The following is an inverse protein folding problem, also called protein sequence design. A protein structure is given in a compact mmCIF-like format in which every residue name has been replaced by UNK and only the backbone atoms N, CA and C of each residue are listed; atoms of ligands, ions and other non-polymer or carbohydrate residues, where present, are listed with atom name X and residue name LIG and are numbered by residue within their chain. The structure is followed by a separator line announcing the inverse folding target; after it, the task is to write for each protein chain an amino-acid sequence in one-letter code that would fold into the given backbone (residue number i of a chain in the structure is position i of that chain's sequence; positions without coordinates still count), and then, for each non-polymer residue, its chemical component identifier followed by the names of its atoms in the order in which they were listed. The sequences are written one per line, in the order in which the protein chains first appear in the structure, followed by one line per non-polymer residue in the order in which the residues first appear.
data_IF_521681365580
#
_entry.id   IF_521681365580
#
_cell.length_a   1.000
_cell.length_b   1.000
_cell.length_c   1.000
_cell.angle_alpha   90.00
_cell.angle_beta   90.00
_cell.angle_gamma   90.00
#
_symmetry.space_group_name_H-M   'P 1'
#
loop_
_entity.id
_entity.type
_entity.pdbx_description
1 polymer ?
#
# COMPACT_ATOMS: atom_id res chain seq x y z
N UNK A 1 12.58 -4.55 -16.69
CA UNK A 1 12.11 -6.11 -16.24
C UNK A 1 11.07 -5.83 -15.46
N UNK A 2 9.88 -6.25 -15.67
CA UNK A 2 8.82 -6.63 -14.63
C UNK A 2 8.87 -7.52 -13.37
N UNK A 3 10.08 -8.15 -14.10
CA UNK A 3 10.26 -9.09 -12.39
C UNK A 3 10.88 -7.85 -11.35
N UNK A 4 11.78 -7.17 -11.76
CA UNK A 4 12.57 -6.61 -11.20
C UNK A 4 11.60 -5.23 -10.49
N UNK A 5 10.82 -4.57 -11.43
CA UNK A 5 9.65 -3.88 -10.74
C UNK A 5 8.89 -4.50 -9.64
N UNK A 6 8.45 -5.66 -9.91
CA UNK A 6 7.46 -6.73 -9.30
C UNK A 6 8.25 -6.18 -7.72
N UNK A 7 9.88 -6.65 -7.37
CA UNK A 7 10.32 -6.50 -6.39
C UNK A 7 10.70 -5.08 -5.60
N UNK A 8 10.94 -4.03 -6.22
CA UNK A 8 11.02 -3.00 -6.24
C UNK A 8 9.45 -2.32 -5.42
N UNK A 9 8.21 -2.86 -6.00
CA UNK A 9 7.27 -2.97 -5.24
C UNK A 9 6.89 -3.48 -4.06
N UNK A 10 7.08 -4.78 -4.02
CA UNK A 10 7.24 -6.07 -2.81
C UNK A 10 8.11 -4.64 -1.57
N UNK A 11 9.30 -4.52 -2.09
CA UNK A 11 9.95 -3.57 -1.13
C UNK A 11 9.37 -2.14 -0.75
N UNK A 12 8.90 -1.45 -1.08
CA UNK A 12 7.87 -0.47 -1.35
C UNK A 12 6.53 -0.44 -0.70
N UNK A 13 6.14 -1.82 -0.41
CA UNK A 13 5.12 -2.30 0.32
C UNK A 13 5.71 -3.37 1.97
N UNK A 14 6.96 -2.99 1.96
CA UNK A 14 7.51 -2.83 3.42
C UNK A 14 8.10 -4.62 3.57
N UNK A 15 8.17 -5.48 2.12
CA UNK A 15 8.26 -6.84 2.35
C UNK A 15 9.86 -7.11 1.60
N UNK A 16 10.34 -8.03 2.08
CA UNK A 16 11.61 -8.31 1.77
C UNK A 16 11.30 -9.47 0.13
N UNK A 17 10.46 -10.07 0.28
CA UNK A 17 10.31 -11.12 -0.20
C UNK A 17 8.61 -11.69 -0.55
N UNK A 18 8.26 -12.00 -1.56
CA UNK A 18 6.98 -12.53 -1.36
C UNK A 18 6.69 -13.50 -0.49
N UNK A 19 6.39 -13.46 1.23
CA UNK A 19 5.72 -14.29 1.63
C UNK A 19 4.45 -14.38 2.14
N UNK A 20 3.70 -16.02 2.08
CA UNK A 20 2.63 -16.30 2.13
C UNK A 20 2.14 -16.41 3.85
N UNK A 21 1.45 -16.28 4.35
CA UNK A 21 0.26 -15.73 4.31
C UNK A 21 0.32 -13.96 3.74
N UNK A 22 0.08 -13.32 2.71
CA UNK A 22 0.58 -12.06 2.54
C UNK A 22 0.33 -10.89 3.32
N UNK A 23 -0.74 -10.64 3.97
CA UNK A 23 -1.63 -10.22 4.96
C UNK A 23 -0.63 -9.74 5.77
N UNK A 24 0.09 -11.01 6.48
CA UNK A 24 1.00 -10.72 7.81
C UNK A 24 2.20 -10.21 7.48
N UNK A 25 2.62 -10.37 6.55
CA UNK A 25 4.05 -9.71 5.75
C UNK A 25 3.77 -8.48 5.85
N UNK A 26 2.78 -7.42 5.09
CA UNK A 26 3.07 -6.20 4.77
C UNK A 26 1.92 -5.91 6.24
N UNK A 27 3.46 -4.21 6.45
CA UNK A 27 2.47 -3.88 7.56
C UNK A 27 1.81 -2.75 7.04
N UNK A 28 1.09 -2.33 6.02
CA UNK A 28 -0.01 -1.82 5.73
C UNK A 28 -0.93 -2.98 4.78
N UNK A 29 -2.22 -3.56 5.36
CA UNK A 29 -2.96 -4.66 3.86
C UNK A 29 -4.26 -4.82 5.22
N UNK A 30 -5.13 -5.00 4.13
CA UNK A 30 -6.42 -5.15 4.34
C UNK A 30 -6.84 -6.68 4.32
N UNK A 31 -7.61 -7.45 4.53
CA UNK A 31 -8.08 -9.12 4.07
C UNK A 31 -9.63 -9.30 4.41
N UNK A 32 -10.10 -9.11 2.90
CA UNK A 32 -11.60 -8.72 3.14
C UNK A 32 -11.85 -10.15 2.62
N UNK A 33 -13.66 -10.72 3.61
CA UNK A 33 -14.59 -11.57 3.14
C UNK A 33 -14.65 -11.92 1.69
N UNK A 34 -14.76 -12.35 1.41
CA UNK A 34 -15.60 -12.34 -0.60
C UNK A 34 -16.39 -13.39 -0.52
N UNK A 35 -16.49 -14.49 0.23
CA UNK A 35 -17.20 -15.21 0.08
C UNK A 35 -18.59 -15.34 0.30
N UNK A 36 -19.88 -15.16 -0.41
CA UNK A 36 -20.97 -14.69 -0.22
C UNK A 36 -21.94 -16.11 0.74
N UNK A 37 -22.72 -15.67 1.11
CA UNK A 37 -23.79 -16.19 2.43
C UNK A 37 -24.55 -17.41 2.11
N UNK A 38 -24.71 -17.10 0.70
CA UNK A 38 -25.11 -18.47 -0.01
C UNK A 38 -24.18 -20.24 0.13
N UNK A 39 -25.01 -20.66 -0.23
CA UNK A 39 -23.86 -22.01 0.05
C UNK A 39 -23.48 -22.19 -1.50
N UNK A 40 -22.01 -22.59 -0.92
CA UNK A 40 -21.09 -23.04 -2.50
C UNK A 40 -21.78 -23.74 -3.51
N UNK A 41 -22.59 -25.14 -2.48
CA UNK A 41 -23.12 -26.16 -3.58
C UNK A 41 -24.81 -25.98 -3.38
N UNK A 42 -25.43 -26.41 -4.77
CA UNK A 42 -26.59 -26.33 -4.28
C UNK A 42 -26.82 -27.62 -3.74
N UNK A 43 -26.35 -28.99 -3.81
CA UNK A 43 -26.93 -30.34 -3.50
C UNK A 43 -25.73 -30.44 -2.68
N UNK A 44 -25.15 -30.81 -1.57
CA UNK A 44 -24.06 -31.52 -0.46
C UNK A 44 -24.34 -32.95 -1.03
N UNK A 45 -25.40 -33.71 -1.08
CA UNK A 45 -25.63 -35.23 -1.83
C UNK A 45 -25.36 -35.57 -2.67
N UNK A 46 -25.49 -34.64 -3.50
CA UNK A 46 -25.20 -35.28 -4.79
C UNK A 46 -23.68 -35.78 -5.15
N UNK A 47 -24.08 -36.72 -6.24
CA UNK A 47 -22.69 -37.56 -6.59
C UNK A 47 -21.71 -36.84 -7.16
N UNK A 48 -22.61 -35.39 -7.72
CA UNK A 48 -21.39 -34.51 -8.40
C UNK A 48 -21.52 -33.74 -8.16
N UNK A 49 -21.33 -33.01 -7.26
CA UNK A 49 -21.38 -31.09 -6.62
C UNK A 49 -21.47 -30.25 -8.01
N UNK A 50 -22.30 -29.24 -8.17
CA UNK A 50 -22.97 -28.42 -8.33
C UNK A 50 -22.64 -27.03 -7.93
N UNK A 51 -21.76 -26.20 -8.46
CA UNK A 51 -21.44 -25.17 -7.21
C UNK A 51 -22.50 -23.99 -8.08
N UNK A 52 -22.86 -23.39 -6.50
CA UNK A 52 -24.01 -22.49 -6.69
C UNK A 52 -23.88 -20.70 -7.06
N UNK A 53 -24.40 -20.78 -8.62
CA UNK A 53 -24.60 -19.40 -8.96
C UNK A 53 -24.60 -18.39 -8.73
N UNK A 54 -25.26 -18.37 -7.93
CA UNK A 54 -25.86 -16.91 -6.54
C UNK A 54 -24.31 -17.00 -5.53
N UNK A 55 -23.54 -17.77 -5.22
CA UNK A 55 -22.26 -17.59 -4.37
C UNK A 55 -21.34 -16.91 -5.50
N UNK A 56 -21.33 -17.88 -6.51
CA UNK A 56 -20.00 -17.04 -7.12
C UNK A 56 -20.51 -16.19 -7.95
N UNK A 57 -21.53 -15.32 -8.24
CA UNK A 57 -21.51 -14.21 -8.58
C UNK A 57 -21.41 -13.24 -7.07
N UNK A 58 -22.17 -13.46 -5.88
CA UNK A 58 -21.69 -12.58 -4.81
C UNK A 58 -20.55 -12.23 -4.92
N UNK A 59 -19.45 -13.81 -4.83
CA UNK A 59 -18.12 -13.42 -4.79
C UNK A 59 -17.50 -12.18 -5.93
N UNK A 60 -17.77 -12.71 -6.90
CA UNK A 60 -17.25 -11.69 -8.12
C UNK A 60 -17.32 -10.24 -7.48
N UNK A 61 -18.69 -10.09 -7.47
CA UNK A 61 -19.14 -8.95 -7.08
C UNK A 61 -18.65 -8.35 -6.26
N UNK A 62 -18.26 -8.91 -4.89
CA UNK A 62 -17.04 -8.28 -3.89
C UNK A 62 -16.34 -7.97 -4.24
N UNK A 63 -15.40 -9.23 -4.80
CA UNK A 63 -13.96 -8.70 -5.48
C UNK A 63 -13.90 -8.01 -6.77
N UNK A 64 -14.92 -7.85 -7.49
CA UNK A 64 -14.17 -6.85 -8.84
C UNK A 64 -15.20 -5.43 -8.07
N UNK A 65 -15.78 -5.44 -7.41
CA UNK A 65 -15.55 -3.98 -6.48
C UNK A 65 -14.98 -3.93 -5.91
N UNK A 66 -13.72 -4.55 -5.08
CA UNK A 66 -12.78 -3.86 -4.63
C UNK A 66 -11.69 -3.32 -5.27
N UNK A 67 -11.66 -4.52 -6.75
CA UNK A 67 -10.76 -4.43 -8.08
C UNK A 67 -11.07 -2.79 -8.72
N UNK A 68 -12.54 -2.51 -8.89
CA UNK A 68 -12.61 -0.99 -9.39
C UNK A 68 -12.06 0.15 -8.68
N UNK A 69 -12.28 -0.04 -7.23
CA UNK A 69 -11.98 1.01 -6.44
C UNK A 69 -10.48 0.62 -6.01
N UNK A 70 -9.75 0.12 -6.65
CA UNK A 70 -8.10 0.23 -5.88
C UNK A 70 -7.91 1.67 -6.69
N UNK A 71 -6.90 2.13 -5.61
CA UNK A 71 -6.14 3.74 -6.06
C UNK A 71 -5.79 4.11 -7.41
N UNK A 72 -5.49 2.96 -8.33
CA UNK A 72 -5.02 2.90 -9.77
C UNK A 72 -5.19 1.76 -10.02
N UNK A 73 -5.66 1.54 -11.63
CA UNK A 73 -5.73 0.71 -12.28
C UNK A 73 -4.28 -0.41 -12.20
N UNK A 74 -4.42 -1.90 -11.46
CA UNK A 74 -3.43 -2.13 -12.45
C UNK A 74 -2.62 -1.86 -13.46
N UNK A 75 -1.15 -2.15 -13.66
CA UNK A 75 -0.73 -2.20 -15.28
C UNK A 75 0.07 -3.46 -14.96
N UNK A 76 0.43 -4.18 -14.07
CA UNK A 76 1.73 -5.54 -14.17
C UNK A 76 0.92 -6.98 -13.04
N UNK A 77 0.47 -7.91 -14.38
CA UNK A 77 -0.01 -9.26 -13.65
C UNK A 77 1.49 -9.98 -13.83
N UNK A 78 1.58 -10.52 -12.55
CA UNK A 78 1.84 -11.98 -11.94
C UNK A 78 1.33 -12.95 -11.91
N UNK A 79 1.92 -13.93 -12.09
CA UNK A 79 1.09 -15.83 -12.17
C UNK A 79 2.22 -16.36 -12.12
N UNK A 80 2.08 -17.01 -11.01
CA UNK A 80 2.97 -18.27 -10.34
C UNK A 80 2.17 -19.44 -11.38
N UNK A 81 3.34 -20.62 -11.66
CA UNK A 81 2.62 -21.57 -11.94
C UNK A 81 3.77 -22.73 -11.32
N UNK A 82 3.63 -24.38 -11.09
CA UNK A 82 4.13 -24.90 -10.39
C UNK A 82 4.97 -26.18 -11.41
N UNK A 83 5.99 -26.55 -11.85
CA UNK A 83 5.94 -27.10 -13.42
C UNK A 83 6.07 -28.75 -13.49
N UNK A 84 5.95 -29.23 -11.45
CA UNK A 84 6.12 -29.78 -10.86
C UNK A 84 4.52 -30.90 -10.98
N UNK A 85 3.87 -30.12 -11.03
CA UNK A 85 2.61 -30.47 -11.64
C UNK A 85 2.22 -30.60 -12.90
N UNK A 86 2.29 -29.97 -13.54
CA UNK A 86 2.19 -29.78 -14.93
C UNK A 86 3.61 -28.96 -15.64
N UNK A 87 3.90 -29.09 -17.01
CA UNK A 87 5.05 -28.65 -17.47
C UNK A 87 4.68 -27.30 -18.03
N UNK A 88 5.72 -26.20 -17.61
CA UNK A 88 5.10 -24.67 -17.77
C UNK A 88 4.86 -24.25 -19.14
N UNK A 89 4.93 -25.01 -20.20
CA UNK A 89 4.42 -24.52 -21.31
C UNK A 89 3.03 -24.73 -21.35
N UNK A 90 2.65 -26.25 -20.83
CA UNK A 90 0.92 -26.77 -20.48
C UNK A 90 0.54 -25.21 -20.34
N UNK A 91 1.26 -25.14 -18.73
CA UNK A 91 0.60 -24.35 -17.83
C UNK A 91 -0.14 -22.86 -18.50
N UNK A 92 1.56 -21.97 -19.50
CA UNK A 92 1.04 -20.88 -20.30
C UNK A 92 0.22 -21.34 -21.39
N UNK A 93 0.01 -22.06 -21.88
CA UNK A 93 -1.09 -22.39 -22.96
C UNK A 93 -2.61 -22.59 -22.02
N UNK A 94 -2.87 -23.03 -20.85
CA UNK A 94 -3.99 -23.02 -20.66
C UNK A 94 -4.22 -21.32 -19.76
N UNK A 95 -2.98 -21.23 -19.05
CA UNK A 95 -3.40 -19.26 -18.65
C UNK A 95 -3.82 -18.55 -20.03
N UNK A 96 -3.45 -18.55 -20.81
CA UNK A 96 -3.24 -17.81 -22.58
C UNK A 96 -5.07 -18.55 -22.84
N UNK A 97 -5.11 -19.24 -23.06
CA UNK A 97 -6.42 -19.56 -23.40
C UNK A 97 -7.91 -19.80 -22.69
N UNK A 98 -7.08 -19.52 -21.39
CA UNK A 98 -8.53 -19.20 -20.30
C UNK A 98 -8.87 -17.22 -20.43
N UNK A 99 -7.40 -16.84 -20.29
CA UNK A 99 -7.47 -15.01 -20.57
C UNK A 99 -7.42 -14.43 -21.12
N UNK A 100 -7.35 -15.17 -22.55
CA UNK A 100 -7.02 -14.28 -23.90
C UNK A 100 -5.54 -13.24 -23.83
N UNK A 101 -4.50 -13.87 -23.29
CA UNK A 101 -3.56 -13.59 -23.18
C UNK A 101 -1.95 -13.86 -23.84
N UNK A 102 -1.98 -12.58 -24.56
CA UNK A 102 -0.43 -13.27 -25.24
C UNK A 102 0.66 -14.04 -24.83
N UNK A 103 1.55 -13.88 -25.29
CA UNK A 103 3.02 -14.56 -24.52
C UNK A 103 3.43 -13.49 -23.63
N UNK A 104 3.95 -14.04 -22.60
CA UNK A 104 4.05 -12.86 -21.26
C UNK A 104 5.46 -12.37 -21.73
N UNK A 105 5.63 -11.17 -21.23
CA UNK A 105 6.35 -10.23 -21.30
C UNK A 105 7.80 -10.55 -20.60
N UNK A 106 8.04 -11.38 -19.99
CA UNK A 106 9.08 -12.17 -18.90
C UNK A 106 8.34 -13.43 -18.48
N UNK A 107 9.43 -14.52 -18.56
CA UNK A 107 9.40 -15.38 -17.42
C UNK A 107 10.36 -15.65 -16.99
N UNK A 108 10.32 -16.43 -15.82
CA UNK A 108 11.61 -16.53 -14.36
C UNK A 108 11.24 -17.98 -14.44
N UNK A 109 12.59 -19.09 -14.50
CA UNK A 109 11.86 -20.32 -13.14
C UNK A 109 13.05 -19.58 -11.93
N UNK A 110 12.32 -20.22 -11.08
CA UNK A 110 12.43 -19.77 -9.50
C UNK A 110 12.30 -21.58 -9.02
N UNK A 111 13.59 -21.43 -7.92
CA UNK A 111 13.13 -22.53 -6.99
C UNK A 111 12.64 -22.05 -5.53
N UNK A 112 11.72 -22.63 -4.96
CA UNK A 112 11.10 -22.37 -3.64
C UNK A 112 11.20 -22.94 -2.70
N UNK A 113 12.12 -22.51 -2.03
CA UNK A 113 12.01 -23.72 -0.56
C UNK A 113 10.90 -23.52 0.46
N UNK A 114 9.83 -24.89 0.30
CA UNK A 114 8.99 -24.68 0.99
C UNK A 114 9.54 -24.51 3.05
N UNK A 115 8.25 -24.73 3.22
CA UNK A 115 7.90 -24.63 5.15
C UNK A 115 8.92 -25.61 5.90
N UNK A 116 8.79 -26.82 5.09
CA UNK A 116 9.65 -28.40 5.44
C UNK A 116 10.77 -28.03 4.89
N UNK A 117 11.49 -26.95 4.40
CA UNK A 117 13.01 -26.38 3.22
C UNK A 117 12.96 -27.86 2.22
N UNK A 118 12.36 -28.16 1.40
CA UNK A 118 11.81 -28.98 0.19
C UNK A 118 11.99 -27.87 -0.97
N UNK A 119 12.85 -27.87 -1.82
CA UNK A 119 12.88 -26.89 -3.43
C UNK A 119 11.93 -27.53 -4.18
N UNK A 120 10.88 -26.88 -4.55
CA UNK A 120 9.73 -27.04 -5.53
C UNK A 120 10.30 -25.94 -6.58
N UNK A 121 10.32 -26.27 -7.88
CA UNK A 121 10.15 -25.84 -9.18
C UNK A 121 9.26 -24.93 -9.20
N UNK A 122 9.50 -23.50 -9.59
CA UNK A 122 8.38 -22.46 -10.08
C UNK A 122 8.75 -21.65 -11.08
N UNK A 123 7.60 -21.52 -12.08
CA UNK A 123 7.70 -20.73 -12.68
C UNK A 123 6.89 -18.93 -12.31
N UNK A 124 7.47 -18.12 -12.67
CA UNK A 124 6.92 -17.00 -13.01
C UNK A 124 6.45 -16.70 -14.13
N UNK A 125 5.45 -16.25 -14.48
CA UNK A 125 5.33 -14.89 -15.57
C UNK A 125 4.78 -13.79 -15.30
N UNK A 126 4.76 -12.90 -16.29
CA UNK A 126 4.58 -10.93 -16.32
C UNK A 126 4.27 -11.25 -17.37
N UNK A 127 2.65 -10.19 -17.39
CA UNK A 127 2.43 -9.23 -18.43
C UNK A 127 2.56 -7.71 -18.09
N UNK A 128 2.87 -6.93 -19.05
CA UNK A 128 2.14 -5.26 -18.75
C UNK A 128 0.83 -4.97 -19.63
N UNK A 129 0.64 -4.89 -18.67
CA UNK A 129 -1.30 -4.73 -18.81
C UNK A 129 -1.32 -2.85 -19.87
N UNK A 130 -0.49 -2.54 -19.87
CA UNK A 130 -0.98 -1.21 -20.42
C UNK A 130 -0.83 -0.78 -21.90
N UNK A 131 -0.94 -1.96 -22.60
CA UNK A 131 -1.08 -2.48 -23.98
C UNK A 131 -2.26 -3.60 -24.62
N UNK A 132 -2.71 -4.07 -23.15
CA UNK A 132 -3.05 -5.21 -23.37
C UNK A 132 -4.84 -4.97 -23.08
N UNK A 133 -5.82 -5.55 -23.78
CA UNK A 133 -7.35 -5.69 -23.32
C UNK A 133 -7.51 -6.71 -22.48
N UNK A 134 -7.65 -6.07 -21.32
CA UNK A 134 -7.82 -7.04 -20.07
C UNK A 134 -9.16 -6.85 -19.74
N UNK A 135 -9.55 -8.17 -19.43
CA UNK A 135 -11.06 -8.50 -18.34
C UNK A 135 -10.67 -8.77 -17.09
N UNK A 136 -10.35 -8.11 -15.98
CA UNK A 136 -10.08 -8.51 -14.54
C UNK A 136 -11.48 -9.18 -14.27
N UNK A 137 -12.42 -8.93 -14.24
CA UNK A 137 -13.70 -9.76 -14.21
C UNK A 137 -13.38 -11.45 -14.54
N UNK A 138 -13.08 -11.55 -15.95
CA UNK A 138 -12.93 -13.30 -15.98
C UNK A 138 -12.06 -13.78 -15.31
N UNK A 139 -11.03 -13.29 -14.72
CA UNK A 139 -10.16 -13.46 -13.83
C UNK A 139 -10.38 -14.13 -12.88
N UNK A 140 -10.76 -12.84 -12.12
CA UNK A 140 -11.61 -12.84 -11.12
C UNK A 140 -12.04 -14.61 -10.68
N UNK A 141 -13.28 -14.39 -11.75
CA UNK A 141 -14.17 -15.32 -11.79
C UNK A 141 -13.31 -16.73 -11.83
N UNK A 142 -12.35 -16.85 -12.72
CA UNK A 142 -11.79 -18.21 -12.48
C UNK A 142 -10.70 -18.63 -11.43
N UNK A 143 -10.35 -17.29 -10.93
CA UNK A 143 -9.59 -17.84 -9.28
C UNK A 143 -11.01 -18.76 -8.42
N UNK A 144 -12.12 -17.67 -8.61
CA UNK A 144 -13.43 -18.28 -7.46
C UNK A 144 -13.59 -19.03 -7.51
N UNK A 145 -13.75 -19.74 -8.95
CA UNK A 145 -14.09 -21.02 -9.65
C UNK A 145 -12.74 -22.51 -8.90
N UNK A 146 -11.72 -21.87 -9.31
CA UNK A 146 -10.74 -22.97 -8.97
C UNK A 146 -10.93 -23.89 -8.08
N UNK A 147 -11.27 -23.49 -6.20
CA UNK A 147 -11.46 -24.87 -5.17
C UNK A 147 -13.06 -25.09 -5.45
N UNK A 148 -13.66 -24.62 -6.55
CA UNK A 148 -15.24 -25.06 -6.48
C UNK A 148 -15.65 -25.67 -7.61
N UNK A 149 -14.86 -26.24 -8.13
CA UNK A 149 -14.97 -27.34 -9.36
C UNK A 149 -14.68 -26.52 -10.92
N UNK A 150 -13.51 -25.36 -10.83
CA UNK A 150 -12.71 -25.03 -11.89
C UNK A 150 -11.41 -25.22 -11.92
N UNK A 151 -10.62 -24.58 -12.71
CA UNK A 151 -9.04 -25.28 -12.73
C UNK A 151 -8.52 -24.27 -11.59
N UNK A 152 -7.37 -25.59 -10.91
CA UNK A 152 -7.09 -24.64 -9.48
C UNK A 152 -6.10 -23.81 -9.98
N UNK A 153 -5.23 -23.87 -11.55
CA UNK A 153 -3.68 -23.18 -11.28
C UNK A 153 -4.00 -21.87 -11.16
N UNK A 154 -5.00 -21.36 -11.17
CA UNK A 154 -4.75 -19.40 -10.45
C UNK A 154 -4.99 -19.57 -8.77
N UNK A 155 -5.32 -20.52 -8.44
CA UNK A 155 -5.76 -20.22 -7.00
C UNK A 155 -4.33 -20.06 -5.76
N UNK A 156 -4.76 -19.19 -4.83
CA UNK A 156 -3.17 -18.61 -4.55
C UNK A 156 -2.00 -17.89 -5.58
N UNK A 157 -2.38 -18.10 -6.60
CA UNK A 157 -0.72 -17.76 -7.56
C UNK A 157 -1.04 -16.24 -8.24
N UNK A 158 -2.08 -15.60 -8.12
CA UNK A 158 -2.52 -14.86 -9.48
C UNK A 158 -1.72 -13.14 -8.47
N UNK A 159 -1.17 -11.89 -8.67
CA UNK A 159 -0.54 -10.93 -8.24
C UNK A 159 -0.95 -9.81 -9.40
N UNK A 160 -1.77 -8.95 -8.67
CA UNK A 160 -2.28 -7.73 -9.67
C UNK A 160 -1.59 -6.00 -8.83
N UNK A 161 -0.87 -5.62 -9.66
CA UNK A 161 0.00 -3.90 -8.69
C UNK A 161 0.32 -2.74 -10.26
N UNK A 162 0.33 -1.71 -9.17
CA UNK A 162 0.06 -0.58 -9.72
C UNK A 162 1.31 0.44 -10.00
N UNK A 163 1.31 1.61 -10.29
CA UNK A 163 1.90 2.80 -9.82
C UNK A 163 2.07 3.66 -8.70
N UNK A 164 0.68 3.52 -8.29
CA UNK A 164 0.66 3.39 -6.65
C UNK A 164 1.19 2.25 -5.40
N UNK A 165 1.92 2.00 -5.46
CA UNK A 165 2.21 0.74 -4.85
C UNK A 165 1.56 0.21 -3.99
N UNK A 166 0.51 -0.93 -4.43
CA UNK A 166 -0.11 -2.01 -4.02
C UNK A 166 0.17 -3.03 -4.20
N UNK A 167 -0.69 -4.18 -3.66
CA UNK A 167 -1.04 -5.47 -4.47
C UNK A 167 -2.57 -6.11 -4.30
N UNK A 168 -2.92 -6.49 -5.14
CA UNK A 168 -4.22 -7.12 -4.71
C UNK A 168 -4.46 -8.71 -5.58
N UNK A 169 -4.52 -9.33 -4.51
CA UNK A 169 -4.35 -11.02 -4.58
C UNK A 169 -5.91 -11.31 -3.66
N UNK A 170 -6.05 -12.00 -4.89
CA UNK A 170 -7.45 -13.01 -4.95
C UNK A 170 -7.03 -14.40 -4.43
N UNK A 171 -6.75 -14.93 -3.98
CA UNK A 171 -6.35 -16.53 -3.29
C UNK A 171 -7.19 -17.50 -3.83
N UNK A 172 -8.47 -17.69 -3.08
CA UNK A 172 -9.55 -18.13 -3.76
C UNK A 172 -11.36 -17.54 -3.59
N UNK A 173 -12.32 -18.56 -3.50
CA UNK A 173 -13.73 -18.16 -3.09
C UNK A 173 -14.00 -17.03 -1.98
N UNK A 174 -13.09 -16.86 -1.21
CA UNK A 174 -13.66 -17.13 0.24
C UNK A 174 -12.69 -15.74 0.59
N UNK A 175 -11.50 -14.96 0.44
CA UNK A 175 -10.80 -14.53 0.56
C UNK A 175 -10.05 -13.49 -0.25
N UNK A 176 -9.34 -12.50 -0.04
CA UNK A 176 -8.96 -11.52 -0.77
C UNK A 176 -7.99 -10.32 -0.01
N UNK A 177 -6.70 -10.23 -0.12
CA UNK A 177 -5.38 -9.39 0.36
C UNK A 177 -5.67 -8.28 -1.08
N UNK A 178 -5.35 -6.78 0.11
CA UNK A 178 -5.28 -5.41 -0.42
C UNK A 178 -3.86 -4.98 0.31
N UNK A 179 -3.21 -5.09 -0.39
CA UNK A 179 -1.84 -4.50 0.44
C UNK A 179 -1.09 -2.99 0.18
N UNK A 180 -0.53 -2.10 1.06
CA UNK A 180 -0.49 -0.90 0.24
C UNK A 180 0.97 -0.43 0.93
N UNK A 181 1.60 0.56 0.13
CA UNK A 181 2.74 1.19 0.13
C UNK A 181 2.15 2.32 1.72
N UNK A 182 1.02 2.91 1.65
CA UNK A 182 0.66 4.03 3.45
C UNK A 182 -0.73 3.03 3.63
N UNK A 183 -0.66 3.72 4.33
CA UNK A 183 -2.42 3.88 5.07
C UNK A 183 -3.00 4.52 4.52
N UNK A 184 -2.61 5.89 3.91
CA UNK A 184 -3.14 7.19 3.03
C UNK A 184 -4.01 6.05 1.81
N UNK A 185 -3.23 5.52 1.28
CA UNK A 185 -3.44 4.71 -0.18
C UNK A 185 -4.36 3.64 -0.35
N UNK A 186 -4.53 3.18 1.21
CA UNK A 186 -5.82 1.96 1.27
C UNK A 186 -7.17 2.61 1.93
N UNK A 187 -6.62 4.08 2.61
CA UNK A 187 -7.92 4.53 3.36
C UNK A 187 -9.64 4.40 3.18
N UNK A 188 -9.54 4.85 1.75
CA UNK A 188 -10.29 4.91 1.13
C UNK A 188 -11.35 3.84 0.97
N UNK A 189 -10.54 2.29 0.66
CA UNK A 189 -11.21 1.09 0.46
C UNK A 189 -11.47 0.81 1.86
N UNK A 190 -10.44 0.99 3.18
CA UNK A 190 -10.97 0.80 4.65
C UNK A 190 -12.32 1.08 4.64
N UNK A 191 -12.87 2.39 4.43
CA UNK A 191 -14.23 2.82 4.86
C UNK A 191 -15.01 2.97 4.09
N UNK A 192 -14.96 2.40 2.63
CA UNK A 192 -15.62 1.86 1.71
C UNK A 192 -15.98 0.52 1.89
N UNK A 193 -15.29 -0.47 2.05
CA UNK A 193 -15.76 -1.78 2.44
C UNK A 193 -15.42 -2.00 3.91
N UNK A 194 -15.36 -1.49 4.82
CA UNK A 194 -15.37 -1.85 5.81
C UNK A 194 -15.88 -2.80 6.53
N UNK A 195 -17.21 -2.94 6.40
CA UNK A 195 -17.98 -4.11 6.70
C UNK A 195 -17.99 -5.83 5.72
N UNK A 196 -16.93 -5.33 5.25
CA UNK A 196 -16.56 -6.87 4.24
C UNK A 196 -14.94 -7.06 4.53
N UNK A 197 -14.77 -6.81 5.52
CA UNK A 197 -13.20 -7.46 6.24
C UNK A 197 -13.48 -8.13 6.89
N UNK A 198 -12.39 -9.58 6.87
CA UNK A 198 -12.96 -10.68 7.48
C UNK A 198 -12.72 -9.86 9.43
N UNK A 199 -13.35 -10.64 9.74
CA UNK A 199 -14.13 -10.49 11.51
C UNK A 199 -12.82 -10.42 12.31
N UNK A 200 -11.79 -11.83 12.04
CA UNK A 200 -10.98 -12.42 12.31
C UNK A 200 -9.65 -10.95 12.90
N UNK A 201 -9.59 -10.73 11.60
CA UNK A 201 -8.35 -9.66 11.19
C UNK A 201 -8.69 -8.25 11.38
N UNK A 202 -10.19 -7.79 11.70
CA UNK A 202 -10.95 -6.78 11.95
C UNK A 202 -10.14 -5.60 12.91
N UNK A 203 -10.16 -6.41 14.19
CA UNK A 203 -9.19 -5.27 15.07
C UNK A 203 -7.77 -5.42 14.81
N UNK A 204 -7.22 -6.13 14.25
CA UNK A 204 -5.49 -5.94 13.71
C UNK A 204 -5.56 -4.92 12.31
N UNK A 205 -6.54 -4.68 11.53
CA UNK A 205 -6.65 -3.75 10.65
C UNK A 205 -7.11 -2.54 11.12
N UNK A 206 -8.33 -2.42 12.02
CA UNK A 206 -8.11 -1.21 12.68
C UNK A 206 -7.24 0.02 13.58
N UNK A 207 -6.60 -1.15 14.27
CA UNK A 207 -5.47 -0.84 14.59
C UNK A 207 -4.34 0.13 13.67
N UNK A 208 -4.54 -0.19 12.32
CA UNK A 208 -3.76 0.21 11.67
C UNK A 208 -4.48 1.97 10.77
N UNK A 209 -5.72 1.47 10.94
CA UNK A 209 -6.35 2.53 9.72
C UNK A 209 -7.53 3.23 10.86
N UNK A 210 -7.62 3.01 11.90
CA UNK A 210 -8.69 3.69 13.24
C UNK A 210 -7.74 3.98 14.36
N UNK A 211 -6.42 4.00 14.36
CA UNK A 211 -5.16 4.82 14.71
C UNK A 211 -5.46 6.24 14.82
N UNK A 212 -5.68 6.91 15.88
CA UNK A 212 -5.72 8.87 15.40
C UNK A 212 -4.15 9.04 15.03
N UNK A 213 -3.87 9.27 13.82
CA UNK A 213 -2.83 10.21 13.50
C UNK A 213 -2.76 10.88 14.90
N UNK A 214 -1.90 11.14 15.54
CA UNK A 214 -1.59 12.17 16.71
C UNK A 214 -1.95 13.52 16.17
N UNK A 215 -3.07 13.84 16.37
CA UNK A 215 -3.81 15.75 15.96
C UNK A 215 -2.43 15.90 15.93
N UNK A 216 -2.10 16.21 14.60
CA UNK A 216 -0.80 17.48 14.26
C UNK A 216 -0.88 18.76 14.45
N UNK A 217 -0.48 19.07 15.72
CA UNK A 217 -0.32 20.94 15.54
C UNK A 217 -0.25 21.80 14.70
N UNK A 218 -1.31 22.10 13.96
CA UNK A 218 -0.62 22.74 12.71
C UNK A 218 -0.23 24.19 12.94
N UNK A 219 0.84 24.88 12.55
CA UNK A 219 1.54 25.95 12.74
C UNK A 219 1.63 26.60 11.14
N UNK A 220 1.83 27.96 11.04
CA UNK A 220 2.45 28.24 9.68
C UNK A 220 3.34 29.25 10.16
N UNK A 221 3.96 28.66 8.81
CA UNK A 221 5.60 30.40 9.06
C UNK A 221 5.23 30.69 7.39
N UNK A 222 4.96 31.66 7.62
CA UNK A 222 5.02 32.82 6.24
C UNK A 222 6.01 33.35 5.82
N UNK A 223 6.53 32.97 4.57
CA UNK A 223 7.61 33.44 4.15
C UNK A 223 8.04 34.73 3.61
N UNK A 224 6.34 35.39 3.29
CA UNK A 224 5.97 36.84 3.04
C UNK A 224 6.85 37.42 4.14
N UNK A 225 6.89 37.00 5.36
CA UNK A 225 7.01 37.93 6.38
C UNK A 225 8.55 38.55 6.61
N UNK A 226 9.53 37.26 6.09
CA UNK A 226 10.52 37.90 6.44
C UNK A 226 11.21 37.35 5.08
N UNK A 227 12.93 38.31 4.88
CA UNK A 227 13.81 38.09 3.68
C UNK A 227 15.42 37.54 4.25
N UNK A 228 15.51 37.39 5.20
CA UNK A 228 16.91 37.50 6.09
C UNK A 228 16.59 36.07 7.36
N UNK A 229 17.97 35.71 7.66
CA UNK A 229 17.74 34.67 8.54
C UNK A 229 17.45 35.52 9.76
N UNK A 230 17.39 36.84 10.01
CA UNK A 230 16.76 37.31 11.48
C UNK A 230 15.55 37.20 11.43
N UNK A 231 15.08 37.91 10.11
CA UNK A 231 13.37 38.08 9.92
C UNK A 231 12.85 36.17 9.99
N UNK A 232 13.46 36.18 9.63
CA UNK A 232 12.86 33.40 10.12
C UNK A 232 13.17 33.33 11.68
N UNK A 233 13.69 33.83 12.44
CA UNK A 233 13.72 33.64 13.76
C UNK A 233 12.75 34.77 14.49
N UNK A 234 12.13 35.74 13.88
CA UNK A 234 11.28 36.21 14.62
C UNK A 234 9.31 35.57 14.20
N UNK A 235 10.13 35.57 12.66
CA UNK A 235 8.68 34.20 12.36
C UNK A 235 8.38 32.82 13.33
N UNK A 236 9.47 32.66 13.27
CA UNK A 236 9.72 31.21 14.13
C UNK A 236 9.02 31.36 15.78
N UNK A 237 9.80 32.52 16.60
CA UNK A 237 9.25 33.20 17.65
C UNK A 237 8.17 33.24 18.02
N UNK A 238 7.31 34.39 16.85
CA UNK A 238 5.35 34.50 16.62
C UNK A 238 4.81 33.39 16.27
N UNK A 239 5.35 32.09 15.39
CA UNK A 239 4.86 30.81 15.21
C UNK A 239 4.18 30.12 16.01
N UNK A 240 5.51 29.75 17.13
CA UNK A 240 5.82 28.51 17.58
C UNK A 240 6.02 29.22 19.47
N UNK A 241 6.64 29.99 19.32
CA UNK A 241 6.74 30.90 20.83
C UNK A 241 6.06 32.17 21.33
N UNK A 242 5.11 32.62 20.71
CA UNK A 242 4.80 34.06 20.95
C UNK A 242 4.20 33.73 22.66
N UNK A 243 4.71 34.78 23.19
CA UNK A 243 4.03 35.10 24.73
C UNK A 243 5.08 34.46 25.54
N UNK A 244 6.10 33.91 25.57
CA UNK A 244 6.80 33.59 26.64
C UNK A 244 8.02 34.61 26.77
N UNK A 245 8.64 35.29 28.29
CA UNK A 245 8.89 35.96 28.63
C UNK A 245 10.63 35.92 28.31
N UNK A 246 10.63 34.73 27.84
CA UNK A 246 12.41 34.40 27.50
C UNK A 246 12.53 34.69 26.25
N UNK A 247 13.43 35.39 25.52
CA UNK A 247 13.92 35.11 24.12
C UNK A 247 14.37 33.89 23.95
N UNK A 248 14.29 33.23 22.53
CA UNK A 248 14.92 32.20 22.62
C UNK A 248 16.41 32.35 21.79
N UNK A 249 16.99 31.40 21.83
CA UNK A 249 18.74 31.67 20.94
C UNK A 249 18.49 31.56 19.21
N UNK A 250 18.38 32.35 18.64
CA UNK A 250 18.69 33.22 17.16
C UNK A 250 19.44 32.30 16.47
N UNK A 251 19.74 31.07 16.53
CA UNK A 251 20.28 29.81 15.45
C UNK A 251 19.63 28.50 15.16
N UNK A 252 20.03 27.67 14.06
CA UNK A 252 19.39 26.50 14.11
C UNK A 252 18.86 25.43 15.25
N UNK A 253 19.99 25.41 15.89
CA UNK A 253 19.78 24.57 17.34
C UNK A 253 18.94 25.27 18.34
N UNK A 254 18.85 26.36 18.55
CA UNK A 254 17.42 26.56 19.09
C UNK A 254 15.82 26.35 18.55
N UNK A 255 16.07 26.77 16.74
CA UNK A 255 14.84 26.04 15.90
C UNK A 255 14.79 24.94 16.34
N UNK A 256 15.80 23.85 16.28
CA UNK A 256 15.36 22.44 16.38
C UNK A 256 14.81 21.95 18.15
N UNK A 257 15.35 22.79 18.67
CA UNK A 257 14.55 22.58 20.23
C UNK A 257 13.53 23.39 20.09
N UNK A 258 13.29 23.99 19.63
CA UNK A 258 11.86 24.89 19.34
C UNK A 258 10.46 23.53 18.88
N UNK A 259 11.45 22.89 17.92
CA UNK A 259 10.27 22.32 17.33
C UNK A 259 10.20 20.41 18.50
N UNK A 260 11.17 20.25 18.79
CA UNK A 260 11.04 19.36 19.85
C UNK A 260 10.03 19.66 21.07
N UNK A 261 10.19 20.97 21.19
CA UNK A 261 8.74 21.14 22.40
C UNK A 261 9.32 21.05 23.59
N UNK A 262 8.01 21.02 24.18
CA UNK A 262 8.27 21.08 25.74
C UNK A 262 8.30 22.66 26.44
N UNK A 263 7.51 23.68 25.61
CA UNK A 263 7.70 24.79 25.89
C UNK A 263 6.90 25.59 24.31
N UNK A 264 6.35 27.17 24.81
CA UNK A 264 5.98 27.88 23.80
C UNK A 264 4.24 27.05 23.82
N UNK A 265 4.16 26.58 22.03
CA UNK A 265 2.39 26.36 21.80
C UNK A 265 1.98 24.97 21.64
N UNK A 266 3.39 24.21 21.93
CA UNK A 266 2.81 22.80 21.58
C UNK A 266 3.46 22.03 22.94
N UNK A 267 3.62 20.56 22.79
CA UNK A 267 3.84 20.23 24.34
C UNK A 267 5.11 19.45 23.97
N UNK A 268 6.17 19.00 24.58
CA UNK A 268 7.24 18.04 24.31
C UNK A 268 6.76 16.83 23.26
N UNK A 269 7.60 16.21 22.37
CA UNK A 269 7.50 15.32 21.02
C UNK A 269 5.69 15.45 21.09
N UNK A 270 5.34 16.08 20.97
CA UNK A 270 3.70 16.51 20.30
C UNK A 270 4.05 16.56 19.11
N UNK A 271 2.94 15.45 17.91
CA UNK A 271 3.63 15.56 16.61
C UNK A 271 2.79 16.83 15.94
N UNK A 272 3.56 17.64 15.25
CA UNK A 272 3.16 18.72 14.37
C UNK A 272 3.40 18.96 12.91
N UNK A 273 2.04 19.88 12.63
CA UNK A 273 2.21 19.81 10.78
C UNK A 273 2.57 21.60 10.85
N UNK A 274 3.74 21.97 10.06
CA UNK A 274 4.44 22.88 9.44
C UNK A 274 3.73 23.32 8.24
N UNK A 275 3.04 23.81 7.71
CA UNK A 275 2.81 24.75 6.38
C UNK A 275 3.47 26.28 6.32
N UNK A 276 4.44 25.67 5.19
CA UNK A 276 5.65 26.82 4.82
C UNK A 276 4.30 27.79 3.67
N UNK A 277 4.08 29.18 3.65
CA UNK A 277 3.43 29.79 2.72
C UNK A 277 4.23 30.85 2.16
N UNK A 278 4.79 30.68 0.84
CA UNK A 278 5.14 31.69 -0.06
C UNK A 278 7.01 30.84 0.05
N UNK A 279 7.24 29.54 0.23
CA UNK A 279 8.42 29.08 -0.11
C UNK A 279 9.40 29.28 -1.03
N UNK A 280 9.17 29.22 -1.92
CA UNK A 280 9.70 30.05 -3.58
C UNK A 280 10.90 31.19 -2.70
N UNK A 281 10.16 31.77 -2.13
CA UNK A 281 10.10 33.26 -1.92
C UNK A 281 11.71 33.23 -0.75
N UNK A 282 10.97 32.30 0.32
CA UNK A 282 12.36 31.97 1.07
C UNK A 282 13.56 31.80 0.48
N UNK A 283 13.47 30.62 -0.06
CA UNK A 283 14.45 30.28 -0.82
C UNK A 283 15.42 31.22 -1.90
N UNK A 284 14.86 31.92 -2.48
CA UNK A 284 15.16 33.10 -3.08
C UNK A 284 16.16 34.07 -2.35
N UNK A 285 15.30 34.64 -1.19
CA UNK A 285 15.85 35.14 0.11
C UNK A 285 16.61 34.91 0.88
N UNK A 286 16.74 33.55 1.39
CA UNK A 286 17.58 33.01 2.63
C UNK A 286 18.72 31.94 1.44
N UNK A 287 18.71 31.72 0.16
CA UNK A 287 19.38 30.72 -0.36
C UNK A 287 19.17 28.98 -0.24
N UNK A 288 18.95 28.42 -1.10
CA UNK A 288 19.22 26.97 -1.38
C UNK A 288 19.71 26.28 -0.05
N UNK A 289 20.87 26.20 0.28
CA UNK A 289 22.12 25.36 1.37
C UNK A 289 21.12 25.82 2.80
N UNK A 290 21.15 26.97 2.84
CA UNK A 290 20.23 27.13 4.40
C UNK A 290 18.96 26.92 4.86
N UNK A 291 17.55 26.52 3.28
CA UNK A 291 16.52 26.59 3.16
C UNK A 291 16.28 24.25 3.64
N UNK A 292 17.62 24.05 2.88
CA UNK A 292 17.47 22.41 2.49
C UNK A 292 18.02 22.19 4.56
N UNK A 293 19.23 23.10 4.73
CA UNK A 293 19.31 22.68 5.98
C UNK A 293 18.10 22.77 6.92
N UNK A 294 17.51 23.59 6.96
CA UNK A 294 15.91 24.21 7.70
C UNK A 294 14.78 23.10 7.33
N UNK A 295 14.70 22.64 5.92
CA UNK A 295 14.01 21.68 5.67
C UNK A 295 14.64 20.30 6.37
N UNK A 296 16.39 19.89 6.45
CA UNK A 296 16.56 18.66 6.80
C UNK A 296 16.11 18.80 8.55
N UNK A 297 16.65 19.69 9.14
CA UNK A 297 15.74 20.13 10.58
C UNK A 297 14.50 19.76 11.17
N UNK A 298 13.61 20.36 10.15
CA UNK A 298 12.08 19.97 10.22
C UNK A 298 11.54 18.16 9.65
N UNK A 299 12.53 17.83 8.81
CA UNK A 299 11.92 16.36 8.68
C UNK A 299 12.84 15.70 9.70
N UNK A 300 13.60 16.22 10.70
CA UNK A 300 14.58 15.54 11.78
C UNK A 300 15.48 14.42 11.58
N UNK A 301 15.73 14.63 10.26
CA UNK A 301 16.62 13.40 9.36
C UNK A 301 17.97 13.25 10.17
N UNK A 302 18.46 14.07 11.52
CA UNK A 302 19.43 13.74 12.25
C UNK A 302 18.85 12.94 13.41
N UNK A 303 17.45 12.45 13.70
CA UNK A 303 16.64 11.55 14.49
C UNK A 303 16.71 12.59 15.91
N UNK A 304 16.39 13.80 15.76
CA UNK A 304 17.13 14.58 16.78
C UNK A 304 15.79 14.73 18.09
N UNK A 305 14.82 13.73 17.60
CA UNK A 305 13.62 13.59 18.42
C UNK A 305 12.32 14.36 18.37
N UNK A 306 11.92 15.03 17.31
CA UNK A 306 10.67 15.47 17.12
C UNK A 306 10.19 14.87 16.06
N UNK A 307 8.55 14.98 15.81
CA UNK A 307 7.65 14.68 14.72
C UNK A 307 7.09 15.63 14.03
N UNK A 308 7.73 15.80 12.87
CA UNK A 308 7.41 17.18 12.25
C UNK A 308 7.03 17.15 10.73
N UNK A 309 5.97 17.41 10.29
CA UNK A 309 6.21 16.99 8.32
C UNK A 309 5.68 18.57 8.00
N UNK A 310 6.36 18.45 6.92
CA UNK A 310 6.31 20.50 5.86
C UNK A 310 5.42 20.01 4.86
N UNK A 311 4.74 21.00 4.44
CA UNK A 311 3.91 21.56 3.32
C UNK A 311 4.19 22.56 2.90
N UNK A 312 4.62 22.74 1.90
CA UNK A 312 5.41 23.84 1.02
C UNK A 312 4.20 24.44 0.12
N UNK A 313 3.94 25.97 -0.24
CA UNK A 313 3.32 26.57 -0.84
C UNK A 313 3.50 28.00 -1.66
#
# INVERSE_FOLDING_TARGET
MLAKRFEDILHKLGMAELEHPLFYHAPVGIRFEIGGEEPIYLDRSAAKLRTNPAYVQGALDRAAAIYRALPEVPDLLRIDGYPDEEPAESLLTVIRQRMGLPVPNEQLPVIELDEDGDTHAQVQFYWDLSGITFQPEQLLQEIILGDIGGWAGFVSSVYLTGPGPFLYHLYDDRGLDVLGSSRELLLPLYHQFHGWILEYNLEQIDRVFTAEQPQRQKFTIDGRRFSNMAGFYDEVERVFTFGLDRKNGRNLNAFNDILRGGFGRHEYGQPIHIQWLAYEKSVRNLGKVTMDTIVEIILDTDHSGHDCTLERF
#
